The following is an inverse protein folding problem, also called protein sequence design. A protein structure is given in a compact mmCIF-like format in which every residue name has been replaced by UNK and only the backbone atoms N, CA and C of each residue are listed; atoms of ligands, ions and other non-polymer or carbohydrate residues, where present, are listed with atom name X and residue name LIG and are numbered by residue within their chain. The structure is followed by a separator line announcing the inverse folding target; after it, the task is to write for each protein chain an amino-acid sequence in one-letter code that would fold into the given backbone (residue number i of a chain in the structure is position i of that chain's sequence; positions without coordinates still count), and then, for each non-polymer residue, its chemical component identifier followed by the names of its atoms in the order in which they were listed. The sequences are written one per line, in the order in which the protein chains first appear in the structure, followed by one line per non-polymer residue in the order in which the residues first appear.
data_IF_862318234557
#
_entry.id   IF_862318234557
#
_cell.length_a   1.000
_cell.length_b   1.000
_cell.length_c   1.000
_cell.angle_alpha   90.00
_cell.angle_beta   90.00
_cell.angle_gamma   90.00
#
_symmetry.space_group_name_H-M   'P 1'
#
loop_
_entity.id
_entity.type
_entity.pdbx_description
1 polymer ?
#
# COMPACT_ATOMS: atom_id res chain seq x y z
N UNK A 1 -2.13 9.76 -1.98
CA UNK A 1 -0.78 10.04 -2.35
C UNK A 1 -1.15 9.91 -3.64
N UNK A 2 -0.23 10.52 -5.11
CA UNK A 2 -0.85 10.67 -6.49
C UNK A 2 0.55 9.39 -6.75
N UNK A 3 0.06 7.98 -7.97
CA UNK A 3 0.96 7.35 -8.36
C UNK A 3 0.56 6.77 -9.38
N UNK A 4 1.56 6.32 -10.39
CA UNK A 4 1.40 5.91 -11.38
C UNK A 4 1.17 4.13 -11.11
N UNK A 5 -0.34 3.36 -11.40
CA UNK A 5 -0.69 2.16 -11.48
C UNK A 5 -1.08 1.50 -12.56
N UNK A 6 -0.71 0.67 -13.15
CA UNK A 6 -0.92 -0.49 -14.41
C UNK A 6 -1.05 0.58 -15.42
N UNK A 7 -0.07 1.75 -15.59
CA UNK A 7 0.17 2.50 -16.07
C UNK A 7 -1.34 4.06 -16.24
N UNK A 8 -1.82 3.99 -15.07
CA UNK A 8 -2.93 5.12 -14.46
C UNK A 8 -2.13 6.21 -13.94
N UNK A 9 -2.68 7.01 -13.78
CA UNK A 9 -2.79 7.95 -13.17
C UNK A 9 -3.51 7.80 -11.63
N UNK A 10 -3.13 7.46 -10.53
CA UNK A 10 -3.95 6.55 -9.41
C UNK A 10 -4.21 7.91 -7.84
N UNK A 11 -4.95 7.83 -7.15
CA UNK A 11 -4.83 8.02 -6.14
C UNK A 11 -5.09 7.00 -5.17
N UNK A 12 -3.95 6.71 -4.59
CA UNK A 12 -3.56 6.07 -3.70
C UNK A 12 -3.66 6.41 -2.19
N UNK A 13 -4.63 5.28 -1.35
CA UNK A 13 -5.06 5.59 -0.22
C UNK A 13 -4.54 4.26 0.80
N UNK A 14 -4.15 4.91 1.64
CA UNK A 14 -3.72 3.65 2.51
C UNK A 14 -4.29 3.88 4.23
N UNK A 15 -4.94 2.82 4.78
CA UNK A 15 -5.88 3.12 6.21
C UNK A 15 -5.58 1.60 6.43
N UNK A 16 -5.95 1.78 8.15
CA UNK A 16 -5.99 0.68 9.19
C UNK A 16 -7.37 0.70 9.58
N UNK A 17 -8.05 -0.48 9.50
CA UNK A 17 -9.10 -0.89 10.01
C UNK A 17 -9.31 -1.98 10.67
N UNK A 18 -9.46 -1.96 12.24
CA UNK A 18 -9.38 -2.83 13.55
C UNK A 18 -8.15 -3.53 13.54
N UNK A 19 -7.64 -3.05 13.02
CA UNK A 19 -5.96 -3.58 12.83
C UNK A 19 -5.56 -3.87 11.63
N UNK A 20 -6.07 -3.98 10.93
CA UNK A 20 -5.57 -4.59 9.87
C UNK A 20 -5.18 -3.66 8.91
N UNK A 21 -4.26 -3.95 8.34
CA UNK A 21 -3.84 -2.66 7.05
C UNK A 21 -3.87 -3.02 5.52
N UNK A 22 -4.34 -1.69 5.39
CA UNK A 22 -5.48 -1.87 4.00
C UNK A 22 -4.70 -0.74 3.19
N UNK A 23 -4.52 -1.05 1.62
CA UNK A 23 -4.75 0.04 0.30
C UNK A 23 -5.73 -0.24 -0.68
N UNK A 24 -5.27 0.98 -1.08
CA UNK A 24 -6.37 1.13 -2.19
C UNK A 24 -5.82 1.69 -3.35
N UNK A 25 -6.15 1.93 -4.87
CA UNK A 25 -6.17 2.84 -5.92
C UNK A 25 -7.35 3.24 -6.32
N UNK A 26 -7.25 4.72 -6.48
CA UNK A 26 -8.51 4.97 -7.28
C UNK A 26 -8.14 5.45 -8.57
N UNK A 27 -8.11 5.70 -9.38
CA UNK A 27 -8.21 6.41 -10.65
C UNK A 27 -8.53 7.82 -10.60
N UNK A 28 -7.28 8.94 -10.87
CA UNK A 28 -7.86 10.01 -11.14
C UNK A 28 -8.69 10.23 -12.46
N UNK A 29 -10.05 11.37 -12.33
CA UNK A 29 -10.88 11.27 -13.25
C UNK A 29 -12.02 10.31 -13.07
N UNK A 30 -11.59 9.04 -12.68
CA UNK A 30 -12.89 8.80 -12.55
C UNK A 30 -13.70 8.38 -11.31
N UNK A 31 -14.36 9.18 -10.69
CA UNK A 31 -14.77 9.26 -9.08
C UNK A 31 -16.00 8.61 -9.16
N UNK A 32 -16.68 8.07 -10.16
CA UNK A 32 -17.77 6.75 -10.48
C UNK A 32 -17.07 5.32 -9.35
N UNK A 33 -15.28 5.32 -9.85
CA UNK A 33 -15.40 3.99 -10.44
C UNK A 33 -15.36 2.91 -8.94
N UNK A 34 -15.03 4.00 -7.82
CA UNK A 34 -15.59 3.66 -5.92
C UNK A 34 -13.91 3.08 -5.62
N UNK A 35 -13.88 3.10 -4.64
CA UNK A 35 -12.75 2.54 -3.84
C UNK A 35 -12.65 1.16 -3.56
N UNK A 36 -11.47 0.43 -4.35
CA UNK A 36 -11.74 -1.21 -3.79
C UNK A 36 -10.81 -1.45 -3.17
N UNK A 37 -10.97 -1.87 -1.55
CA UNK A 37 -10.33 -1.85 -0.81
C UNK A 37 -9.54 -3.15 -0.71
N UNK A 38 -7.74 -3.21 -1.00
CA UNK A 38 -7.04 -4.63 -0.99
C UNK A 38 -6.49 -4.89 0.61
N UNK A 39 -6.97 -5.74 1.45
CA UNK A 39 -6.18 -6.19 2.62
C UNK A 39 -5.00 -6.77 2.48
N UNK A 40 -4.13 -5.86 2.92
CA UNK A 40 -2.44 -5.89 2.83
C UNK A 40 -2.05 -7.00 3.40
N UNK A 41 -2.91 -8.00 4.13
CA UNK A 41 -2.25 -9.16 4.80
C UNK A 41 -2.09 -8.90 6.57
N UNK A 42 -1.16 -7.75 7.02
CA UNK A 42 -0.59 -7.58 8.13
C UNK A 42 -1.35 -6.77 9.25
N UNK A 43 -1.74 -7.49 10.35
CA UNK A 43 -1.65 -6.23 11.37
C UNK A 43 -0.81 -5.13 11.91
N UNK A 44 -1.46 -4.27 11.78
CA UNK A 44 -0.30 -2.43 11.98
C UNK A 44 -0.82 -2.05 13.48
N UNK A 45 -0.12 -1.21 14.09
CA UNK A 45 -0.62 -0.46 15.16
C UNK A 45 -1.40 1.02 14.67
N UNK A 46 -1.21 1.21 13.98
CA UNK A 46 -1.26 2.69 12.84
C UNK A 46 -1.74 2.28 11.62
N UNK A 47 -2.32 3.07 10.80
CA UNK A 47 -2.03 4.06 9.61
C UNK A 47 -1.19 3.73 8.98
N UNK A 48 -0.41 3.09 7.91
CA UNK A 48 0.32 2.84 6.83
C UNK A 48 1.05 4.41 6.29
N UNK A 49 2.24 4.84 6.39
CA UNK A 49 2.69 5.69 5.62
C UNK A 49 2.70 4.87 3.63
N UNK A 50 2.63 6.10 2.72
CA UNK A 50 2.42 5.26 1.61
C UNK A 50 3.95 6.75 1.13
N UNK A 51 4.56 5.91 0.37
CA UNK A 51 6.36 6.59 -0.51
C UNK A 51 5.75 5.97 -1.60
N UNK A 52 6.85 6.72 -2.26
CA UNK A 52 7.24 6.07 -3.86
C UNK A 52 8.58 5.56 -3.99
N UNK A 53 9.44 4.44 -4.46
CA UNK A 53 10.90 3.97 -4.40
C UNK A 53 11.23 5.28 -5.61
N UNK A 54 12.45 4.50 -5.66
CA UNK A 54 13.14 5.53 -6.86
C UNK A 54 13.11 4.42 -8.10
N UNK A 55 11.94 4.08 -8.34
CA UNK A 55 11.41 3.34 -9.58
C UNK A 55 9.87 3.54 -9.89
N UNK A 56 9.98 4.72 -8.98
CA UNK A 56 8.25 5.28 -8.63
C UNK A 56 6.98 4.35 -8.70
N UNK A 57 7.41 2.97 -7.94
CA UNK A 57 6.41 2.10 -7.00
C UNK A 57 5.88 2.42 -6.08
N UNK A 58 4.50 2.04 -5.44
CA UNK A 58 4.44 2.29 -4.49
C UNK A 58 4.82 1.60 -3.59
N UNK A 59 5.51 2.10 -2.09
CA UNK A 59 5.70 1.71 -0.64
C UNK A 59 4.56 1.72 0.32
N UNK A 60 4.37 0.54 0.95
CA UNK A 60 3.63 1.16 2.15
C UNK A 60 4.46 0.67 3.41
N UNK A 61 4.56 1.30 4.19
CA UNK A 61 5.44 1.26 5.69
C UNK A 61 4.20 1.33 6.87
N UNK A 62 4.45 0.72 7.55
CA UNK A 62 4.30 0.30 9.17
C UNK A 62 4.52 0.16 10.56
N UNK A 63 4.42 0.76 11.27
CA UNK A 63 4.50 -0.11 12.44
C UNK A 63 3.90 -1.61 12.39
N UNK A 64 4.44 -2.14 13.04
CA UNK A 64 3.95 -3.85 13.26
C UNK A 64 3.48 -3.44 15.31
N UNK A 65 2.48 -4.64 15.44
CA UNK A 65 1.73 -4.17 17.17
C UNK A 65 3.18 -4.37 17.95
N UNK A 66 4.39 -5.51 17.67
CA UNK A 66 5.55 -4.81 17.88
C UNK A 66 6.59 -3.92 18.53
N UNK A 67 5.87 -3.02 17.85
CA UNK A 67 6.87 -1.78 17.52
C UNK A 67 7.95 -1.83 15.97
N UNK A 68 7.88 -2.92 15.41
CA UNK A 68 9.13 -2.92 14.36
C UNK A 68 8.52 -3.10 12.95
N UNK A 69 9.37 -1.93 12.28
CA UNK A 69 9.01 -1.77 10.76
C UNK A 69 8.71 -3.18 10.18
N UNK A 70 7.75 -2.41 9.39
CA UNK A 70 6.80 -3.61 8.34
C UNK A 70 7.08 -2.65 7.06
N UNK A 71 7.76 -3.39 5.64
CA UNK A 71 7.44 -2.58 4.08
C UNK A 71 6.60 -3.61 3.34
N UNK A 72 5.98 -3.27 2.95
CA UNK A 72 5.57 -3.23 1.78
C UNK A 72 5.89 -2.77 0.20
N UNK A 73 6.12 -3.49 -0.31
CA UNK A 73 6.29 -2.94 -1.91
C UNK A 73 5.45 -3.72 -3.19
N UNK A 74 4.54 -2.57 -4.20
CA UNK A 74 4.12 -2.64 -5.23
C UNK A 74 4.56 -3.86 -6.52
N UNK A 75 4.12 -5.00 -7.02
CA UNK A 75 4.48 -6.03 -7.70
C UNK A 75 4.70 -5.33 -9.24
N UNK A 76 5.32 -5.81 -9.62
CA UNK A 76 5.23 -5.35 -11.23
C UNK A 76 5.20 -6.41 -12.41
N UNK A 77 4.45 -7.54 -11.66
CA UNK A 77 4.10 -8.69 -12.39
C UNK A 77 2.46 -8.85 -12.32
N UNK A 78 1.50 -7.94 -11.65
CA UNK A 78 0.30 -7.94 -11.41
C UNK A 78 -0.47 -7.22 -11.69
N UNK A 79 -1.76 -6.96 -12.63
CA UNK A 79 -2.71 -6.06 -13.23
C UNK A 79 -3.01 -5.18 -11.94
N UNK A 80 -3.01 -4.02 -11.74
CA UNK A 80 -3.54 -3.07 -10.55
C UNK A 80 -2.74 -2.69 -9.65
N UNK A 81 -3.27 -2.33 -8.59
CA UNK A 81 -2.50 -2.17 -7.73
C UNK A 81 -1.80 -3.78 -6.42
N UNK A 82 -1.47 -4.40 -6.79
CA UNK A 82 -1.08 -5.63 -5.98
C UNK A 82 0.41 -5.16 -4.98
N UNK A 83 0.11 -5.62 -3.68
CA UNK A 83 1.75 -5.97 -3.55
C UNK A 83 2.27 -7.36 -2.87
N UNK A 84 3.74 -7.03 -2.75
CA UNK A 84 4.77 -7.88 -2.38
C UNK A 84 4.27 -8.37 -0.85
N UNK A 85 4.87 -9.80 -0.48
CA UNK A 85 4.58 -9.71 1.24
C UNK A 85 5.11 -8.47 2.23
N UNK A 86 4.58 -8.19 3.43
CA UNK A 86 5.36 -7.72 4.24
C UNK A 86 6.80 -8.13 4.50
N UNK A 87 7.70 -7.42 4.76
CA UNK A 87 8.77 -7.55 5.27
C UNK A 87 9.26 -6.61 6.55
N UNK A 88 10.00 -7.67 7.43
CA UNK A 88 10.18 -6.96 8.95
C UNK A 88 11.01 -6.31 8.30
N UNK A 89 11.79 -4.88 8.65
CA UNK A 89 13.46 -4.45 8.95
C UNK A 89 13.78 -4.63 9.61
N UNK A 90 15.14 -4.57 9.60
CA UNK A 90 16.41 -4.70 10.38
C UNK A 90 16.11 -6.50 11.09
N UNK A 91 15.83 -7.46 10.87
CA UNK A 91 15.21 -9.09 11.06
C UNK A 91 16.28 -9.75 11.19
N UNK A 92 17.82 -9.35 10.62
CA UNK A 92 18.91 -10.06 10.27
C UNK A 92 19.22 -10.73 11.35
#
# INVERSE_FOLDING_TARGET
MRAVVDGHDCTVLAHQDTGRLAVAAHPSEDEAAGVWWTPSGEQGAHTPALALDGQDRVVLAALGLDGRLLVARQKTDETGLALRAWNRVGSG
#
